data_IF_878608632913
#
_entry.id   IF_878608632913
#
_cell.length_a   1.000
_cell.length_b   1.000
_cell.length_c   1.000
_cell.angle_alpha   90.00
_cell.angle_beta   90.00
_cell.angle_gamma   90.00
#
_symmetry.space_group_name_H-M   'P 1'
#
loop_
_entity.id
_entity.type
_entity.pdbx_description
1 polymer ?
#
# COMPACT_ATOMS: atom_id res chain seq x y z
N UNK A 1 -13.07 -2.50 -37.52
CA UNK A 1 -11.92 -2.46 -36.65
C UNK A 1 -11.90 -1.46 -35.55
N UNK A 2 -12.74 -0.62 -35.02
CA UNK A 2 -12.79 0.10 -33.64
C UNK A 2 -13.23 -0.71 -32.63
N UNK A 3 -14.75 -1.98 -32.86
CA UNK A 3 -15.16 -2.07 -31.93
C UNK A 3 -14.36 -2.70 -30.93
N UNK A 4 -13.55 -3.95 -31.45
CA UNK A 4 -12.96 -5.11 -30.81
C UNK A 4 -12.03 -3.87 -29.66
N UNK A 5 -11.39 -2.99 -30.00
CA UNK A 5 -10.61 -2.04 -28.81
C UNK A 5 -11.24 -1.29 -27.56
N UNK A 6 -12.68 -0.92 -27.87
CA UNK A 6 -12.95 -0.31 -26.83
C UNK A 6 -14.00 -1.16 -26.08
N UNK A 7 -14.44 -2.65 -27.20
CA UNK A 7 -14.98 -3.66 -25.76
C UNK A 7 -13.89 -4.36 -24.89
N UNK A 8 -12.76 -4.41 -25.17
CA UNK A 8 -11.86 -4.88 -24.33
C UNK A 8 -11.17 -4.04 -23.41
N UNK A 9 -11.22 -2.43 -23.66
CA UNK A 9 -11.30 -1.54 -22.51
C UNK A 9 -12.26 -1.70 -21.52
N UNK A 10 -14.09 -1.65 -21.82
CA UNK A 10 -14.65 -1.83 -20.97
C UNK A 10 -15.06 -2.84 -20.08
N UNK A 11 -14.20 -4.52 -20.91
CA UNK A 11 -14.20 -5.42 -20.17
C UNK A 11 -13.12 -5.38 -18.99
N UNK A 12 -12.09 -4.70 -19.62
CA UNK A 12 -10.49 -4.82 -18.01
C UNK A 12 -11.47 -4.01 -17.29
N UNK A 13 -11.65 -2.28 -17.93
CA UNK A 13 -12.42 -1.71 -16.63
C UNK A 13 -13.46 -2.09 -15.68
N UNK A 14 -14.17 -2.96 -16.20
CA UNK A 14 -15.21 -3.47 -15.14
C UNK A 14 -14.40 -4.81 -14.30
N UNK A 15 -13.65 -5.47 -15.26
CA UNK A 15 -13.29 -6.54 -13.97
C UNK A 15 -12.32 -5.86 -12.94
N UNK A 16 -11.68 -4.89 -13.07
CA UNK A 16 -10.54 -3.85 -12.33
C UNK A 16 -11.52 -3.53 -11.05
N UNK A 17 -12.53 -2.64 -11.63
CA UNK A 17 -13.76 -2.09 -10.74
C UNK A 17 -14.24 -3.20 -9.92
N UNK A 18 -15.05 -4.82 -10.68
CA UNK A 18 -15.16 -5.76 -9.32
C UNK A 18 -14.26 -6.57 -8.50
N UNK A 19 -12.79 -6.63 -8.95
CA UNK A 19 -11.89 -7.16 -8.26
C UNK A 19 -11.46 -5.96 -6.72
N UNK A 20 -11.64 -4.60 -7.61
CA UNK A 20 -12.00 -3.37 -6.14
C UNK A 20 -12.75 -3.60 -5.60
N UNK A 21 -14.01 -3.57 -5.85
CA UNK A 21 -15.53 -4.38 -5.00
C UNK A 21 -15.38 -5.30 -3.82
N UNK A 22 -14.39 -6.43 -4.50
CA UNK A 22 -14.84 -7.01 -3.84
C UNK A 22 -13.48 -7.16 -2.87
N UNK A 23 -12.71 -6.17 -2.96
CA UNK A 23 -11.39 -6.61 -2.07
C UNK A 23 -12.22 -5.03 -0.82
N UNK A 24 -13.43 -4.37 -0.60
CA UNK A 24 -13.75 -3.96 0.22
C UNK A 24 -14.78 -4.61 1.23
N UNK A 25 -14.98 -5.70 0.22
CA UNK A 25 -16.15 -6.97 0.87
C UNK A 25 -15.34 -7.83 2.30
N UNK A 26 -13.90 -7.48 2.13
CA UNK A 26 -13.08 -8.26 3.34
C UNK A 26 -12.89 -7.34 4.49
N UNK A 27 -12.98 -5.85 4.61
CA UNK A 27 -12.70 -5.59 5.95
C UNK A 27 -13.73 -4.82 6.43
N UNK A 28 -15.22 -5.32 6.73
CA UNK A 28 -15.84 -5.45 8.06
C UNK A 28 -15.34 -6.51 8.86
N UNK A 29 -14.32 -6.40 9.31
CA UNK A 29 -14.20 -6.95 10.62
C UNK A 29 -13.71 -5.74 12.03
N UNK A 30 -14.22 -4.42 11.84
CA UNK A 30 -14.31 -3.82 13.23
C UNK A 30 -14.74 -4.96 14.62
N UNK A 31 -13.60 -4.50 15.38
CA UNK A 31 -13.55 -5.65 16.96
C UNK A 31 -14.63 -5.05 17.27
N UNK A 32 -15.24 -6.62 16.86
CA UNK A 32 -16.04 -7.13 17.78
C UNK A 32 -16.06 -7.44 19.82
N UNK A 33 -15.73 -6.82 20.04
CA UNK A 33 -15.01 -7.05 21.74
C UNK A 33 -15.89 -8.20 22.22
N UNK A 34 -15.58 -9.06 23.01
CA UNK A 34 -16.10 -10.03 23.47
C UNK A 34 -16.82 -9.88 24.63
N UNK A 35 -18.35 -10.09 24.76
CA UNK A 35 -18.72 -9.99 25.81
C UNK A 35 -17.97 -11.02 26.69
N UNK A 36 -17.49 -10.28 28.21
CA UNK A 36 -17.22 -11.13 29.29
C UNK A 36 -18.00 -12.54 29.46
N UNK A 37 -17.16 -13.76 29.17
CA UNK A 37 -17.79 -14.97 29.72
C UNK A 37 -16.89 -15.28 30.15
N UNK A 38 -16.98 -14.98 31.57
CA UNK A 38 -16.06 -16.10 32.74
C UNK A 38 -16.67 -17.48 32.65
N UNK A 39 -15.67 -18.49 32.10
CA UNK A 39 -15.36 -19.86 32.34
C UNK A 39 -13.96 -19.58 32.56
N UNK A 40 -13.51 -20.21 33.47
CA UNK A 40 -13.21 -21.22 34.28
C UNK A 40 -11.36 -21.23 34.64
N UNK A 41 -10.70 -21.56 35.37
CA UNK A 41 -9.65 -21.52 35.68
C UNK A 41 -8.75 -23.23 35.51
N UNK A 42 -8.08 -23.77 34.51
CA UNK A 42 -7.14 -25.31 34.82
C UNK A 42 -6.42 -24.62 33.84
N UNK A 43 -5.61 -24.03 34.56
CA UNK A 43 -3.92 -24.73 33.94
C UNK A 43 -3.10 -26.36 33.31
N UNK A 44 -3.18 -25.98 32.13
CA UNK A 44 -2.46 -26.91 31.52
C UNK A 44 -1.80 -26.19 30.04
N UNK A 45 -0.29 -26.19 30.24
CA UNK A 45 0.07 -25.85 29.48
C UNK A 45 0.80 -24.00 29.06
N UNK A 46 1.29 -23.65 29.00
CA UNK A 46 1.72 -22.28 29.28
C UNK A 46 2.89 -22.32 28.76
N UNK A 47 2.42 -22.69 27.36
CA UNK A 47 3.74 -22.55 26.26
C UNK A 47 3.96 -21.01 26.38
N UNK A 48 5.12 -20.89 26.61
CA UNK A 48 5.54 -19.51 26.71
C UNK A 48 5.50 -18.76 25.16
N UNK A 49 4.59 -18.85 24.70
CA UNK A 49 4.36 -17.87 23.18
C UNK A 49 6.11 -17.06 23.01
N UNK A 50 6.62 -17.14 21.97
CA UNK A 50 7.87 -16.45 22.01
C UNK A 50 7.03 -14.33 21.63
N UNK A 51 7.18 -13.47 22.32
CA UNK A 51 6.50 -12.49 22.16
C UNK A 51 6.80 -11.67 20.78
N UNK A 52 7.63 -11.73 20.32
CA UNK A 52 8.19 -11.34 18.60
C UNK A 52 8.55 -12.76 17.83
N UNK A 53 7.91 -12.84 16.45
CA UNK A 53 7.85 -13.88 15.45
C UNK A 53 9.26 -14.28 15.48
N UNK A 54 10.00 -15.44 15.03
CA UNK A 54 11.33 -15.96 14.76
C UNK A 54 11.55 -15.08 13.49
N UNK A 55 10.83 -14.82 12.09
CA UNK A 55 11.08 -14.43 10.90
C UNK A 55 10.32 -13.24 11.32
N UNK A 56 11.18 -11.99 10.67
CA UNK A 56 10.84 -10.39 10.43
C UNK A 56 11.20 -10.12 9.25
N UNK A 57 11.11 -8.92 8.81
CA UNK A 57 11.16 -8.30 7.35
C UNK A 57 11.95 -7.43 8.38
N UNK A 58 13.69 -7.23 7.41
CA UNK A 58 14.61 -6.53 7.71
C UNK A 58 14.29 -4.95 8.12
N UNK A 59 13.00 -3.88 7.27
CA UNK A 59 12.76 -3.10 8.20
C UNK A 59 12.21 -3.34 9.48
N UNK A 60 11.21 -3.93 9.91
CA UNK A 60 10.88 -4.62 11.01
C UNK A 60 12.04 -5.16 12.01
N UNK A 61 13.05 -5.46 11.95
CA UNK A 61 13.68 -5.78 12.59
C UNK A 61 14.83 -4.75 12.95
N UNK A 62 14.96 -3.53 11.85
CA UNK A 62 15.29 -2.25 12.64
C UNK A 62 15.05 -1.64 13.86
N UNK A 63 13.37 -1.32 13.36
CA UNK A 63 12.75 -0.64 14.26
C UNK A 63 12.24 -1.78 15.55
N UNK A 64 12.00 -2.51 15.79
CA UNK A 64 10.91 -3.52 17.04
C UNK A 64 11.69 -4.89 16.93
N UNK A 65 12.73 -5.37 16.48
CA UNK A 65 12.96 -6.72 16.73
C UNK A 65 14.02 -6.14 18.53
N UNK A 66 14.55 -7.39 19.16
CA UNK A 66 14.79 -7.77 20.60
C UNK A 66 16.07 -6.28 20.41
N UNK A 67 16.79 -5.83 19.63
CA UNK A 67 17.76 -4.97 19.66
C UNK A 67 17.31 -3.58 19.06
N UNK A 68 16.00 -3.98 18.55
CA UNK A 68 15.46 -2.87 17.12
C UNK A 68 15.69 -1.11 18.12
N UNK A 69 15.81 -0.39 17.16
CA UNK A 69 15.85 1.51 17.93
C UNK A 69 14.83 1.89 18.82
N UNK A 70 13.71 1.36 18.60
CA UNK A 70 12.59 1.33 19.55
C UNK A 70 12.86 0.90 20.79
N UNK A 71 13.48 -0.29 20.89
CA UNK A 71 13.95 -0.67 22.20
C UNK A 71 15.20 -0.34 22.89
N UNK A 72 16.17 0.44 21.96
CA UNK A 72 17.57 0.95 22.40
C UNK A 72 17.08 2.35 22.96
N UNK A 73 15.87 2.95 22.81
CA UNK A 73 15.29 4.31 23.22
C UNK A 73 14.27 4.16 24.21
N UNK A 74 14.39 2.83 24.81
CA UNK A 74 12.90 2.78 25.84
C UNK A 74 11.68 3.14 25.08
N UNK A 75 11.69 3.41 24.23
CA UNK A 75 10.15 3.65 23.88
C UNK A 75 8.99 2.48 23.86
N UNK A 76 9.64 1.35 23.27
CA UNK A 76 8.68 0.23 23.60
C UNK A 76 9.39 -0.77 24.31
N UNK A 77 9.29 -1.16 25.58
CA UNK A 77 9.74 -2.57 26.41
C UNK A 77 8.74 -3.63 25.90
N UNK A 78 9.73 -4.84 25.74
CA UNK A 78 9.09 -5.97 25.31
C UNK A 78 8.77 -6.78 26.04
N UNK A 79 7.50 -6.24 26.86
CA UNK A 79 6.84 -7.04 27.94
C UNK A 79 5.30 -7.17 26.86
N UNK A 80 4.52 -8.37 27.87
CA UNK A 80 3.35 -8.19 27.12
C UNK A 80 2.35 -7.44 27.08
N UNK A 81 2.55 -6.37 27.93
CA UNK A 81 1.47 -5.17 27.52
C UNK A 81 2.30 -3.99 26.49
N UNK A 82 3.33 -3.99 26.57
CA UNK A 82 4.20 -3.38 25.07
C UNK A 82 4.02 -4.00 24.12
N UNK A 83 3.77 -5.13 24.03
CA UNK A 83 3.48 -6.31 22.72
C UNK A 83 1.71 -5.81 22.07
N UNK A 84 0.97 -5.56 23.03
CA UNK A 84 -0.43 -5.10 22.79
C UNK A 84 -0.09 -3.64 22.07
N UNK A 85 0.18 -2.51 22.83
CA UNK A 85 0.80 -1.36 22.52
C UNK A 85 0.70 -1.21 20.85
N UNK A 86 2.08 -1.90 20.63
CA UNK A 86 2.55 -2.01 19.31
C UNK A 86 1.92 -2.69 18.45
N UNK A 87 0.76 -3.88 18.80
CA UNK A 87 -0.46 -4.21 18.15
C UNK A 87 -1.30 -3.09 17.49
N UNK A 88 -1.92 -2.07 18.49
CA UNK A 88 -2.76 -0.61 18.29
C UNK A 88 -2.04 0.08 17.50
N UNK A 89 -0.71 0.35 17.50
CA UNK A 89 0.38 0.89 16.53
C UNK A 89 0.33 0.59 15.32
N UNK A 90 0.11 -1.03 15.35
CA UNK A 90 0.51 -1.27 13.78
C UNK A 90 -1.19 -1.47 13.13
N UNK A 91 -1.88 -1.89 14.16
CA UNK A 91 -3.44 -1.23 13.00
C UNK A 91 -3.60 0.13 12.46
N UNK A 92 -3.02 1.09 13.57
CA UNK A 92 -2.91 2.70 12.85
C UNK A 92 -2.23 3.02 11.62
N UNK A 93 -1.25 1.93 11.62
CA UNK A 93 -0.15 2.44 10.37
C UNK A 93 -1.07 1.49 8.93
N UNK A 94 -1.62 0.55 9.37
CA UNK A 94 -2.30 -0.43 8.49
C UNK A 94 -3.03 0.22 8.17
N UNK A 95 -4.19 1.04 8.58
CA UNK A 95 -5.30 1.71 8.29
C UNK A 95 -4.59 3.37 7.77
N UNK A 96 -4.07 3.94 7.93
CA UNK A 96 -3.24 4.78 7.39
C UNK A 96 -2.65 4.27 6.28
N UNK A 97 -1.53 3.05 5.84
CA UNK A 97 -1.40 2.41 4.67
C UNK A 97 -2.53 2.65 3.81
N UNK A 98 -3.69 1.76 3.94
CA UNK A 98 -4.90 2.05 3.23
C UNK A 98 -5.34 3.63 2.61
N UNK A 99 -5.76 4.34 3.57
CA UNK A 99 -6.17 5.88 3.38
C UNK A 99 -4.69 6.22 2.23
N UNK A 100 -3.44 6.62 2.52
CA UNK A 100 -2.78 7.08 1.65
C UNK A 100 -2.59 6.17 0.17
N UNK A 101 -2.99 5.02 0.52
CA UNK A 101 -2.97 4.14 -0.80
C UNK A 101 -3.63 4.74 -1.63
N UNK A 102 -4.93 4.55 -1.29
CA UNK A 102 -6.44 5.39 -1.72
C UNK A 102 -5.81 6.70 -2.41
N UNK A 103 -5.20 7.69 -1.35
CA UNK A 103 -4.77 8.89 -1.97
C UNK A 103 -4.11 8.75 -3.00
N UNK A 104 -2.95 7.99 -3.20
CA UNK A 104 -1.75 7.43 -4.15
C UNK A 104 -2.18 7.42 -5.37
N UNK A 105 -3.53 6.17 -5.30
CA UNK A 105 -4.20 5.87 -6.06
C UNK A 105 -4.58 7.31 -7.24
N UNK A 106 -5.56 7.57 -6.02
CA UNK A 106 -6.28 8.96 -6.73
C UNK A 106 -5.10 9.71 -7.57
N UNK A 107 -4.10 10.53 -7.27
CA UNK A 107 -2.62 10.97 -7.86
C UNK A 107 -2.26 9.91 -9.18
N UNK A 108 -2.05 9.18 -9.30
CA UNK A 108 -1.78 8.36 -10.70
C UNK A 108 -2.77 8.67 -11.79
N UNK A 109 -4.25 8.47 -11.03
CA UNK A 109 -5.58 8.42 -11.94
C UNK A 109 -5.16 9.87 -12.67
N UNK A 110 -5.06 10.80 -11.75
CA UNK A 110 -4.78 12.74 -11.97
C UNK A 110 -4.07 12.11 -12.86
N UNK A 111 -3.25 12.11 -13.06
CA UNK A 111 -1.45 12.23 -13.89
C UNK A 111 -2.23 11.29 -15.33
N UNK A 112 -2.42 10.25 -15.25
CA UNK A 112 -3.30 9.31 -16.74
C UNK A 112 -3.80 11.01 -17.08
N UNK A 113 -4.99 11.58 -16.46
CA UNK A 113 -5.73 12.28 -16.95
C UNK A 113 -5.31 13.65 -18.11
N UNK A 114 -3.86 13.85 -16.87
CA UNK A 114 -3.24 15.02 -17.02
C UNK A 114 -2.31 15.34 -18.48
N UNK A 115 -1.71 13.93 -18.51
CA UNK A 115 -1.19 13.40 -18.93
C UNK A 115 -1.50 13.28 -20.70
N UNK A 116 -2.72 13.02 -20.60
CA UNK A 116 -3.30 12.78 -22.20
C UNK A 116 -4.05 14.14 -22.37
N UNK A 117 -4.20 14.94 -21.82
CA UNK A 117 -4.31 16.82 -21.70
C UNK A 117 -3.28 17.20 -22.25
N UNK A 118 -2.14 16.95 -21.75
CA UNK A 118 -0.81 17.74 -22.07
C UNK A 118 -0.54 17.16 -23.61
N UNK A 119 -0.44 15.77 -23.43
CA UNK A 119 -0.09 15.35 -25.28
C UNK A 119 -1.23 15.93 -26.29
N UNK A 120 -2.23 16.85 -26.37
CA UNK A 120 -3.15 17.82 -27.15
C UNK A 120 -2.77 19.27 -26.77
N UNK A 121 -2.05 19.67 -25.88
CA UNK A 121 -2.62 21.16 -25.98
C UNK A 121 -1.05 21.84 -26.03
N UNK A 122 -0.79 22.52 -26.67
CA UNK A 122 0.06 24.00 -27.21
C UNK A 122 -0.44 25.09 -26.25
N UNK A 123 0.81 26.34 -25.97
CA UNK A 123 1.25 27.78 -26.23
C UNK A 123 0.95 27.52 -24.48
N UNK A 124 0.20 28.66 -24.35
CA UNK A 124 0.13 28.87 -22.60
C UNK A 124 -0.58 27.60 -21.51
N UNK A 125 -1.37 26.86 -22.80
CA UNK A 125 -1.97 25.89 -21.82
C UNK A 125 -1.15 24.58 -21.15
N UNK A 126 0.05 24.54 -22.55
CA UNK A 126 0.70 23.45 -22.05
C UNK A 126 1.84 23.77 -20.74
N UNK A 127 1.89 24.87 -20.52
CA UNK A 127 3.05 24.76 -19.69
C UNK A 127 1.98 25.36 -18.14
N UNK A 128 0.81 25.84 -17.93
CA UNK A 128 -0.15 25.25 -16.78
C UNK A 128 -0.31 23.73 -16.82
N UNK A 129 -0.58 22.80 -17.47
CA UNK A 129 -0.77 21.29 -17.46
C UNK A 129 0.47 20.98 -17.36
N UNK A 130 1.70 21.34 -18.08
CA UNK A 130 2.78 20.51 -17.51
C UNK A 130 3.30 20.81 -15.93
N UNK A 131 3.50 21.87 -15.49
CA UNK A 131 3.46 22.57 -14.36
C UNK A 131 2.21 21.76 -13.32
N UNK A 132 1.21 21.29 -13.50
CA UNK A 132 0.10 20.80 -12.79
C UNK A 132 0.64 19.42 -12.44
N UNK A 133 1.31 18.71 -13.66
CA UNK A 133 1.65 17.06 -13.81
C UNK A 133 2.87 17.33 -13.27
N UNK A 134 3.73 18.09 -12.85
CA UNK A 134 5.12 18.07 -11.74
C UNK A 134 4.81 18.45 -10.62
N UNK A 135 3.86 18.66 -10.28
CA UNK A 135 2.90 19.22 -8.90
C UNK A 135 2.47 17.53 -8.35
N UNK A 136 1.90 16.67 -9.35
CA UNK A 136 1.09 15.47 -8.95
C UNK A 136 1.56 14.83 -8.89
N UNK A 137 2.83 14.67 -10.02
CA UNK A 137 3.98 13.62 -9.68
C UNK A 137 5.12 13.83 -8.36
N UNK A 138 5.01 14.85 -7.55
CA UNK A 138 5.31 14.96 -6.72
C UNK A 138 4.58 14.63 -5.33
N UNK A 139 3.69 15.37 -5.37
CA UNK A 139 2.46 14.97 -4.52
C UNK A 139 2.32 13.38 -4.22
N UNK A 140 2.44 12.89 -5.36
CA UNK A 140 2.03 11.23 -5.39
C UNK A 140 2.94 10.51 -5.15
N UNK A 141 4.25 10.89 -5.32
CA UNK A 141 5.50 10.51 -5.06
C UNK A 141 6.11 10.26 -3.11
N UNK A 142 5.75 11.58 -2.76
CA UNK A 142 5.47 11.65 -1.15
C UNK A 142 4.49 10.72 -0.50
N UNK A 143 3.18 10.84 -1.17
CA UNK A 143 2.17 9.42 -1.15
C UNK A 143 2.32 8.57 -0.95
N UNK A 144 2.95 7.73 -2.27
CA UNK A 144 3.30 6.30 -2.28
C UNK A 144 4.20 6.17 -1.00
N UNK A 145 5.40 6.82 -1.01
CA UNK A 145 6.37 7.08 0.01
C UNK A 145 6.32 6.38 1.19
N UNK A 146 4.90 7.61 1.75
CA UNK A 146 4.67 7.66 2.96
C UNK A 146 4.07 6.13 3.37
N UNK A 147 3.37 5.71 2.25
CA UNK A 147 2.43 4.31 2.14
C UNK A 147 3.04 3.50 2.30
N UNK A 148 4.41 2.90 1.50
CA UNK A 148 4.94 2.34 1.48
C UNK A 148 5.82 2.06 3.14
N UNK A 149 6.60 2.88 4.09
CA UNK A 149 6.93 3.28 4.82
C UNK A 149 6.14 2.64 5.95
N UNK A 150 4.81 3.39 6.14
CA UNK A 150 3.34 2.46 6.94
C UNK A 150 3.72 1.04 7.21
N UNK A 151 3.89 0.90 5.45
CA UNK A 151 3.36 -0.89 5.51
C UNK A 151 4.81 -1.86 5.92
N UNK A 152 5.85 -1.11 5.33
CA UNK A 152 7.44 -1.79 5.58
C UNK A 152 8.02 -1.60 7.12
N UNK A 153 7.71 -0.36 8.46
CA UNK A 153 7.97 0.04 9.50
C UNK A 153 7.26 -0.46 10.39
N UNK A 154 6.14 -1.30 10.20
CA UNK A 154 4.67 -1.85 10.54
C UNK A 154 5.47 -2.92 12.14
N UNK A 155 5.03 -2.58 12.77
CA UNK A 155 5.36 -3.27 14.16
C UNK A 155 5.01 -5.03 13.74
N UNK A 156 5.04 -6.04 13.96
CA UNK A 156 5.51 -7.19 13.64
C UNK A 156 4.11 -7.88 14.16
N UNK A 157 3.60 -8.38 13.26
CA UNK A 157 2.01 -9.05 13.97
C UNK A 157 2.50 -10.46 14.68
N UNK A 158 1.25 -9.86 15.70
CA UNK A 158 1.37 -11.74 16.57
C UNK A 158 0.78 -12.69 15.75
N UNK A 159 1.36 -13.99 15.88
CA UNK A 159 1.12 -14.84 15.78
C UNK A 159 -0.33 -15.43 16.19
N UNK A 160 -1.47 -15.48 16.15
CA UNK A 160 -2.76 -15.56 16.56
C UNK A 160 -2.92 -16.86 15.93
N UNK A 161 -3.00 -17.89 15.64
CA UNK A 161 -3.89 -19.19 15.62
C UNK A 161 -4.98 -18.93 14.97
N UNK A 162 -4.94 -17.70 13.77
CA UNK A 162 -6.29 -17.80 12.70
C UNK A 162 -5.57 -18.07 11.33
N UNK A 163 -6.51 -18.91 10.94
CA UNK A 163 -6.87 -19.54 9.77
C UNK A 163 -6.59 -17.70 8.69
N UNK A 164 -5.75 -17.53 8.66
CA UNK A 164 -5.39 -16.17 7.36
C UNK A 164 -5.45 -16.95 5.99
N UNK A 165 -6.49 -16.77 5.21
CA UNK A 165 -7.23 -17.04 4.03
C UNK A 165 -5.65 -17.16 2.69
N UNK A 166 -4.68 -17.97 2.66
CA UNK A 166 -3.49 -17.63 2.19
C UNK A 166 -3.83 -17.22 1.03
N UNK A 167 -4.93 -16.81 -0.33
CA UNK A 167 -4.49 -15.96 -1.13
C UNK A 167 -4.64 -14.77 -1.16
N UNK A 168 -5.29 -13.80 -0.26
CA UNK A 168 -5.25 -12.21 -0.51
C UNK A 168 -3.93 -12.11 0.14
N UNK A 169 -2.95 -12.67 1.08
CA UNK A 169 -1.95 -12.30 1.44
C UNK A 169 -0.95 -12.39 0.26
N UNK A 170 -1.02 -13.45 -0.64
CA UNK A 170 -0.42 -14.15 -1.10
C UNK A 170 0.06 -12.86 -2.43
N UNK A 171 -1.36 -12.70 -2.90
CA UNK A 171 -2.02 -11.79 -3.93
C UNK A 171 -1.18 -10.02 -4.12
N UNK A 172 -1.45 -9.76 -2.58
CA UNK A 172 -1.10 -8.12 -2.53
C UNK A 172 0.58 -8.20 -2.02
N UNK A 173 1.23 -9.80 -1.65
CA UNK A 173 2.42 -9.99 -2.19
C UNK A 173 3.18 -9.62 -3.65
N UNK A 174 2.80 -9.97 -4.14
CA UNK A 174 2.85 -10.17 -5.85
C UNK A 174 3.07 -9.05 -6.21
N UNK A 175 1.50 -8.46 -6.26
CA UNK A 175 0.98 -6.54 -6.52
C UNK A 175 2.22 -6.09 -6.02
N UNK A 176 2.32 -6.05 -5.02
CA UNK A 176 3.40 -5.00 -4.18
C UNK A 176 4.52 -4.70 -4.95
N UNK A 177 5.33 -6.05 -5.51
CA UNK A 177 6.01 -5.75 -6.55
C UNK A 177 5.37 -5.22 -7.59
N UNK A 178 4.96 -5.24 -8.26
CA UNK A 178 4.24 -4.71 -9.22
C UNK A 178 4.03 -3.28 -9.34
N UNK A 179 3.59 -2.74 -7.91
CA UNK A 179 3.36 -1.69 -7.53
C UNK A 179 4.49 -0.55 -7.46
N UNK A 180 5.56 -1.42 -6.62
CA UNK A 180 6.58 -0.93 -6.77
C UNK A 180 7.61 -1.04 -8.03
N UNK A 181 7.77 -1.91 -8.76
CA UNK A 181 8.54 -1.58 -10.43
C UNK A 181 7.60 -0.85 -11.12
N UNK A 182 6.09 -0.71 -11.13
CA UNK A 182 5.53 0.35 -11.88
C UNK A 182 5.91 1.74 -11.00
N UNK A 183 5.84 1.91 -9.97
CA UNK A 183 6.36 3.10 -9.39
C UNK A 183 7.60 3.68 -10.14
N UNK A 184 8.41 2.87 -9.84
CA UNK A 184 10.04 3.37 -10.42
C UNK A 184 9.90 3.54 -11.56
N UNK A 185 9.11 2.80 -12.82
CA UNK A 185 9.29 3.09 -13.88
C UNK A 185 8.44 4.45 -14.49
N UNK A 186 7.14 4.74 -13.80
CA UNK A 186 6.69 5.90 -13.32
C UNK A 186 7.78 7.14 -13.58
N UNK A 187 8.44 6.73 -12.30
CA UNK A 187 9.52 8.07 -12.09
C UNK A 187 10.01 7.99 -12.94
N UNK A 188 11.23 7.36 -13.52
CA UNK A 188 12.19 7.14 -14.59
C UNK A 188 11.76 7.63 -15.95
N UNK A 189 9.94 7.08 -16.46
CA UNK A 189 9.66 8.15 -17.67
C UNK A 189 9.19 9.11 -17.45
N UNK A 190 8.51 9.67 -16.57
CA UNK A 190 8.48 10.58 -16.12
C UNK A 190 9.58 11.74 -16.47
N UNK A 191 11.04 11.74 -16.05
CA UNK A 191 11.85 12.79 -15.87
C UNK A 191 12.46 12.78 -17.46
N UNK A 192 12.08 11.80 -18.27
CA UNK A 192 12.46 11.21 -19.84
C UNK A 192 11.67 11.68 -20.56
N UNK A 193 10.26 11.83 -20.02
CA UNK A 193 9.33 12.76 -20.71
C UNK A 193 9.02 14.10 -20.50
N UNK A 194 9.95 14.87 -19.78
CA UNK A 194 10.11 16.13 -19.79
C UNK A 194 11.01 16.70 -20.72
N UNK A 195 12.03 16.03 -21.15
CA UNK A 195 12.91 16.16 -22.19
C UNK A 195 12.64 15.28 -23.44
N UNK A 196 11.80 14.51 -23.70
CA UNK A 196 11.66 13.78 -24.97
C UNK A 196 10.07 13.41 -24.89
N UNK A 197 9.16 13.90 -25.77
CA UNK A 197 7.55 13.95 -25.81
C UNK A 197 7.28 12.46 -26.11
N UNK A 198 8.51 11.54 -26.53
CA UNK A 198 7.81 10.23 -27.18
C UNK A 198 7.91 9.11 -25.71
N UNK A 199 8.43 9.67 -24.41
CA UNK A 199 8.36 8.96 -23.87
C UNK A 199 6.88 9.01 -22.63
N UNK A 200 6.07 9.77 -23.10
CA UNK A 200 4.58 9.94 -22.46
C UNK A 200 3.70 8.69 -22.24
N UNK A 201 3.39 8.08 -23.30
CA UNK A 201 2.73 7.31 -23.77
C UNK A 201 3.69 6.00 -22.66
N UNK A 202 4.33 5.59 -22.56
CA UNK A 202 4.99 4.38 -21.66
C UNK A 202 5.21 4.82 -20.21
N UNK A 203 5.20 6.15 -19.97
CA UNK A 203 4.90 7.04 -18.44
C UNK A 203 3.91 6.93 -18.41
N UNK A 204 2.48 6.89 -19.02
CA UNK A 204 0.66 6.43 -19.03
C UNK A 204 0.67 5.59 -18.52
N UNK A 205 1.16 4.31 -19.27
CA UNK A 205 0.99 2.71 -18.92
C UNK A 205 1.93 2.70 -17.86
N UNK A 206 3.20 3.03 -17.11
CA UNK A 206 3.81 2.52 -16.34
C UNK A 206 3.33 3.39 -14.90
N UNK A 207 2.00 4.27 -15.22
CA UNK A 207 1.22 5.11 -14.05
C UNK A 207 0.23 3.62 -13.86
N UNK A 208 -0.62 3.46 -14.77
CA UNK A 208 -1.44 2.71 -14.50
C UNK A 208 -1.24 1.23 -13.93
N UNK A 209 -0.14 0.93 -14.15
CA UNK A 209 0.74 -0.64 -13.90
C UNK A 209 1.14 -0.79 -12.38
N UNK A 210 1.02 1.16 -11.32
CA UNK A 210 1.19 1.27 -10.32
C UNK A 210 0.16 1.26 -9.82
N UNK A 211 -1.29 1.01 -10.20
CA UNK A 211 -2.38 0.87 -9.58
C UNK A 211 -2.81 -0.41 -9.84
N UNK A 212 -3.03 -1.33 -8.89
CA UNK A 212 -3.40 -2.38 -8.50
C UNK A 212 -3.82 -2.66 -6.95
#
# INVERSE_FOLDING_TARGET
>A
MPTYCTLLRTTFFSFLLCSALQSQAQDTSYVRQPSVTLVDTTTSELSVQPLLPEKMLFTQRIFWGPNGLLRVIKAAPLTPEGRQKEQKVRGFMLVAHQITGYATLAGFIVQGILSSKLSRATGGEYNRLLSLQQTMLTVTNITYGTTALLSLTAPPKIRANRKVTPGGLKLHQYLSIIHLTGFVATNILAQKATHNSEFRPYQQVAAFTTLA
#
